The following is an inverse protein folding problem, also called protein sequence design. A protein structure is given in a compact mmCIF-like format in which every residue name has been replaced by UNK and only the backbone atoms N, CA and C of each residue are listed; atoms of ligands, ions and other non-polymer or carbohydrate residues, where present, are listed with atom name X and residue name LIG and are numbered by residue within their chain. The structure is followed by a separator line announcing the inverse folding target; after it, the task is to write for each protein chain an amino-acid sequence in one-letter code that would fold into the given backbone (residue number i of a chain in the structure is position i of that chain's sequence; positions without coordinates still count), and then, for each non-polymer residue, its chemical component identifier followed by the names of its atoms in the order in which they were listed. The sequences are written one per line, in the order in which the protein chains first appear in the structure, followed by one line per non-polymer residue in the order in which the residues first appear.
data_IF_514500797263
#
_entry.id   IF_514500797263
#
_cell.length_a   1.000
_cell.length_b   1.000
_cell.length_c   1.000
_cell.angle_alpha   90.00
_cell.angle_beta   90.00
_cell.angle_gamma   90.00
#
_symmetry.space_group_name_H-M   'P 1'
#
loop_
_entity.id
_entity.type
_entity.pdbx_description
1 polymer ?
#
# COMPACT_ATOMS: atom_id res chain seq x y z
N UNK A 1 0.48 -36.74 24.39
CA UNK A 1 -0.68 -35.54 24.63
C UNK A 1 0.11 -34.33 25.77
N UNK A 2 1.11 -34.42 25.34
CA UNK A 2 1.76 -33.56 26.63
C UNK A 2 2.78 -32.48 25.60
N UNK A 3 2.81 -31.88 25.02
CA UNK A 3 3.26 -30.59 24.36
C UNK A 3 2.76 -29.44 25.53
N UNK A 4 1.81 -29.02 26.12
CA UNK A 4 1.35 -27.48 26.65
C UNK A 4 1.41 -27.47 27.82
N UNK A 5 2.94 -27.30 28.36
CA UNK A 5 3.18 -27.46 29.41
C UNK A 5 3.61 -26.07 29.64
N UNK A 6 3.18 -25.49 30.19
CA UNK A 6 3.71 -24.16 30.69
C UNK A 6 4.02 -22.79 30.15
N UNK A 7 2.79 -22.55 29.39
CA UNK A 7 3.67 -21.11 28.79
C UNK A 7 3.23 -19.69 30.02
N UNK A 8 4.06 -19.31 29.99
CA UNK A 8 3.81 -18.25 30.34
C UNK A 8 3.07 -16.79 29.55
N UNK A 9 2.16 -16.94 30.18
CA UNK A 9 0.99 -15.80 29.18
C UNK A 9 1.63 -14.66 29.22
N UNK A 10 2.14 -14.26 30.65
CA UNK A 10 2.47 -12.44 31.26
C UNK A 10 3.93 -12.51 29.98
N UNK A 11 4.16 -13.74 29.81
CA UNK A 11 5.91 -13.32 28.98
C UNK A 11 4.89 -13.39 27.58
N UNK A 12 3.98 -14.02 27.07
CA UNK A 12 3.63 -13.80 25.73
C UNK A 12 3.14 -12.96 25.37
N UNK A 13 2.04 -12.39 26.26
CA UNK A 13 1.87 -10.69 25.79
C UNK A 13 2.26 -10.05 25.85
N UNK A 14 3.36 -9.50 26.64
CA UNK A 14 4.50 -9.01 26.43
C UNK A 14 5.08 -8.74 24.80
N UNK A 15 5.58 -9.31 24.47
CA UNK A 15 5.87 -9.75 23.09
C UNK A 15 5.29 -8.73 22.30
N UNK A 16 3.61 -9.45 21.63
CA UNK A 16 2.79 -8.00 20.95
C UNK A 16 3.68 -6.38 21.28
N UNK A 17 3.10 -6.44 22.76
CA UNK A 17 3.61 -4.98 23.11
C UNK A 17 4.93 -4.30 22.75
N UNK A 18 6.02 -5.64 23.00
CA UNK A 18 6.98 -4.69 22.56
C UNK A 18 7.49 -4.63 21.59
N UNK A 19 7.11 -5.50 20.29
CA UNK A 19 6.94 -5.47 19.10
C UNK A 19 6.52 -4.05 18.40
N UNK A 20 5.36 -4.09 18.94
CA UNK A 20 4.38 -2.41 18.53
C UNK A 20 5.32 -1.37 19.35
N UNK A 21 5.67 -0.98 20.11
CA UNK A 21 6.44 -0.07 20.69
C UNK A 21 7.63 -0.32 20.37
N UNK A 22 8.41 -1.27 19.30
CA UNK A 22 9.73 -1.21 18.66
C UNK A 22 10.03 0.03 17.78
N UNK A 23 10.53 0.96 17.49
CA UNK A 23 10.91 1.50 16.49
C UNK A 23 11.36 1.19 15.27
N UNK A 24 10.64 1.69 14.02
CA UNK A 24 11.21 0.90 12.85
C UNK A 24 12.44 1.93 12.06
N UNK A 25 12.54 1.80 11.21
CA UNK A 25 13.92 2.30 10.52
C UNK A 25 13.72 3.99 10.82
N UNK A 26 12.26 4.24 10.17
CA UNK A 26 11.76 5.63 10.55
C UNK A 26 11.85 6.24 11.93
N UNK A 27 12.27 5.87 12.72
CA UNK A 27 12.36 6.11 14.06
C UNK A 27 11.29 6.48 15.11
N UNK A 28 9.70 5.90 14.61
CA UNK A 28 8.56 5.86 14.86
C UNK A 28 8.36 4.12 15.44
N UNK A 29 7.71 3.59 16.72
CA UNK A 29 6.79 2.89 16.83
C UNK A 29 6.07 2.23 15.97
N UNK A 30 5.52 1.27 15.29
CA UNK A 30 3.99 1.05 15.34
C UNK A 30 2.50 1.81 16.11
N UNK A 31 2.93 1.78 17.08
CA UNK A 31 1.85 2.56 18.27
C UNK A 31 1.83 3.70 18.00
N UNK A 32 3.28 4.71 18.41
CA UNK A 32 3.29 5.84 17.75
C UNK A 32 2.89 6.10 16.42
N UNK A 33 3.07 5.59 15.01
CA UNK A 33 2.64 5.76 13.96
C UNK A 33 0.70 5.67 14.04
N UNK A 34 0.16 4.76 14.56
CA UNK A 34 -1.25 4.74 14.75
C UNK A 34 -2.14 5.22 15.93
N UNK A 35 -1.61 5.52 16.80
CA UNK A 35 -2.18 6.23 18.51
C UNK A 35 -1.83 7.61 18.69
N UNK A 36 0.19 7.64 17.83
CA UNK A 36 0.36 8.72 18.55
C UNK A 36 1.27 8.85 19.94
N UNK A 37 1.38 7.68 20.46
CA UNK A 37 2.20 7.35 21.51
C UNK A 37 2.34 5.96 22.01
N UNK A 38 3.15 5.52 22.71
CA UNK A 38 3.41 4.19 23.07
C UNK A 38 2.51 3.41 23.93
N UNK A 39 2.22 2.34 23.49
CA UNK A 39 0.91 1.62 24.13
C UNK A 39 1.75 0.80 25.02
N UNK A 40 1.50 1.25 26.62
CA UNK A 40 1.31 0.83 27.91
C UNK A 40 0.89 -0.23 28.85
N UNK A 41 -0.39 -1.31 27.49
CA UNK A 41 -1.16 -1.94 28.38
C UNK A 41 -1.69 -2.71 26.74
N UNK A 42 -2.15 -3.69 26.79
CA UNK A 42 -3.04 -4.65 25.78
C UNK A 42 -4.50 -4.04 25.71
N UNK A 43 -4.98 -3.15 26.71
CA UNK A 43 -5.98 -2.38 26.65
C UNK A 43 -6.56 -1.57 25.79
N UNK A 44 -7.15 -0.79 25.20
CA UNK A 44 -7.60 0.16 24.56
C UNK A 44 -7.70 1.32 25.19
N UNK A 45 -6.58 2.22 24.87
CA UNK A 45 -6.49 3.72 25.39
C UNK A 45 -7.31 4.29 24.36
N UNK A 46 -7.91 5.39 25.17
CA UNK A 46 -8.62 6.23 24.95
C UNK A 46 -8.11 7.74 24.53
N UNK A 47 -8.39 8.10 23.25
CA UNK A 47 -7.72 9.25 22.68
C UNK A 47 -7.13 10.18 23.71
N UNK A 48 -8.56 11.19 24.65
CA UNK A 48 -8.14 11.60 25.33
C UNK A 48 -7.54 11.54 26.31
N UNK A 49 -6.91 10.59 26.92
CA UNK A 49 -6.04 10.21 27.75
C UNK A 49 -4.52 10.65 27.28
N UNK A 50 -4.34 10.49 26.03
CA UNK A 50 -3.42 10.66 25.65
C UNK A 50 -2.97 11.57 25.93
N UNK A 51 -1.31 12.55 26.73
CA UNK A 51 -1.24 13.87 26.83
C UNK A 51 -1.00 14.45 25.58
N UNK A 52 -1.09 15.67 25.85
CA UNK A 52 -0.89 16.87 24.52
C UNK A 52 0.13 16.87 24.39
N UNK A 53 1.20 16.43 25.01
CA UNK A 53 2.61 16.20 24.70
C UNK A 53 3.08 15.44 22.86
N UNK A 54 2.23 14.44 23.40
CA UNK A 54 2.70 13.13 22.26
C UNK A 54 1.48 13.58 20.77
N UNK A 55 0.17 14.06 21.34
CA UNK A 55 -0.61 14.77 20.21
C UNK A 55 0.00 15.58 19.35
N UNK A 56 0.64 16.81 19.99
CA UNK A 56 1.41 17.69 19.10
C UNK A 56 3.01 17.21 18.68
N UNK A 57 3.19 15.90 19.21
CA UNK A 57 4.85 15.18 18.66
C UNK A 57 4.22 14.19 17.18
N UNK A 58 3.14 13.96 17.51
CA UNK A 58 2.46 13.19 16.32
C UNK A 58 2.24 13.82 15.30
N UNK A 59 1.41 15.00 15.50
CA UNK A 59 1.54 16.01 14.47
C UNK A 59 2.04 16.79 13.42
N UNK A 60 3.70 16.91 14.48
CA UNK A 60 4.93 17.32 13.73
C UNK A 60 5.42 16.07 12.89
N UNK A 61 5.36 14.77 13.76
CA UNK A 61 5.37 13.79 12.68
C UNK A 61 5.29 13.71 11.31
N UNK A 62 3.58 13.85 11.38
CA UNK A 62 2.92 13.50 9.92
C UNK A 62 3.35 14.53 8.58
N UNK A 63 3.53 15.59 9.93
CA UNK A 63 3.72 16.92 8.57
C UNK A 63 4.96 16.60 8.32
N UNK A 64 6.46 16.00 8.87
CA UNK A 64 7.31 15.98 8.47
C UNK A 64 7.22 14.51 7.62
N UNK A 65 6.46 13.70 7.44
CA UNK A 65 6.40 12.40 6.50
C UNK A 65 5.82 12.72 5.39
N UNK A 66 4.66 13.83 5.54
CA UNK A 66 4.37 14.81 4.10
C UNK A 66 5.32 15.02 3.35
N UNK A 67 6.09 15.70 4.21
CA UNK A 67 7.35 16.64 3.48
C UNK A 67 7.97 15.96 2.87
N UNK A 68 8.24 14.93 3.42
CA UNK A 68 9.70 14.01 3.05
C UNK A 68 9.31 12.95 1.92
N UNK A 69 7.68 13.24 2.29
CA UNK A 69 7.12 11.82 0.81
C UNK A 69 6.79 12.82 -0.51
N UNK A 70 6.79 14.30 -0.54
CA UNK A 70 6.31 15.27 -1.50
C UNK A 70 7.94 15.02 -2.06
N UNK A 71 9.03 15.37 -1.17
CA UNK A 71 10.30 15.74 -1.38
C UNK A 71 10.91 14.43 -2.39
N UNK A 72 10.88 13.16 -1.56
CA UNK A 72 10.64 12.28 -2.41
C UNK A 72 10.24 11.92 -3.87
N UNK A 73 8.88 12.17 -4.13
CA UNK A 73 7.96 12.41 -5.05
C UNK A 73 8.74 13.36 -6.15
N UNK A 74 9.18 14.27 -5.62
CA UNK A 74 9.97 15.55 -6.41
C UNK A 74 11.22 15.27 -6.81
N UNK A 75 11.99 14.37 -6.24
CA UNK A 75 13.26 14.00 -6.51
C UNK A 75 13.49 13.00 -7.53
N UNK A 76 12.33 12.22 -7.48
CA UNK A 76 12.04 10.90 -8.66
C UNK A 76 11.33 11.23 -9.68
N UNK A 77 10.54 12.19 -9.77
CA UNK A 77 9.64 13.03 -10.69
C UNK A 77 10.62 14.16 -11.60
N UNK A 78 11.57 14.11 -10.72
CA UNK A 78 12.98 15.74 -11.52
C UNK A 78 13.52 15.16 -13.11
N UNK A 79 12.97 13.88 -13.18
CA UNK A 79 13.96 12.99 -14.64
C UNK A 79 12.53 13.28 -15.27
N UNK A 80 11.48 12.94 -14.84
CA UNK A 80 10.39 12.40 -15.63
C UNK A 80 9.79 13.40 -16.49
N UNK A 81 9.62 12.73 -17.86
CA UNK A 81 8.80 13.89 -18.73
C UNK A 81 7.16 13.31 -18.86
N UNK A 82 6.39 14.24 -19.11
CA UNK A 82 4.80 14.03 -19.04
C UNK A 82 5.01 12.98 -20.60
N UNK A 83 3.90 12.06 -20.09
CA UNK A 83 3.80 11.13 -21.41
C UNK A 83 2.18 11.17 -21.60
N UNK A 84 2.60 11.14 -23.26
CA UNK A 84 1.37 11.31 -23.71
C UNK A 84 0.33 10.83 -23.19
N UNK A 85 -1.01 11.48 -23.40
CA UNK A 85 -2.78 10.78 -22.94
C UNK A 85 -2.46 9.36 -23.79
N UNK A 86 -2.94 8.21 -22.61
CA UNK A 86 -3.62 6.68 -23.87
C UNK A 86 -4.66 6.96 -23.97
N UNK A 87 -4.91 6.32 -25.27
CA UNK A 87 -6.60 6.77 -26.03
C UNK A 87 -7.21 5.54 -26.05
N UNK A 88 -8.36 5.60 -25.64
CA UNK A 88 -9.51 3.94 -25.50
C UNK A 88 -9.32 3.47 -27.35
N UNK A 89 -9.29 2.19 -27.23
CA UNK A 89 -8.89 1.48 -28.34
C UNK A 89 -7.24 1.29 -28.71
N UNK A 90 -6.69 2.16 -28.22
CA UNK A 90 -5.04 2.01 -28.59
C UNK A 90 -4.49 0.86 -27.78
N UNK A 91 -3.96 0.46 -29.15
CA UNK A 91 -2.98 -1.34 -28.60
C UNK A 91 -1.91 -1.35 -27.38
N UNK A 92 -1.92 -1.77 -26.49
CA UNK A 92 -0.80 -1.70 -25.35
C UNK A 92 -0.11 -2.94 -24.89
N UNK A 93 1.09 -3.13 -24.92
CA UNK A 93 1.76 -4.13 -23.88
C UNK A 93 1.40 -3.73 -22.69
N UNK A 94 0.64 -5.24 -22.10
CA UNK A 94 0.75 -5.91 -20.94
C UNK A 94 2.18 -6.16 -20.26
N UNK A 95 2.60 -5.32 -18.76
CA UNK A 95 3.29 -5.97 -18.00
C UNK A 95 2.90 -7.29 -17.31
N UNK A 96 3.69 -8.25 -17.19
CA UNK A 96 3.25 -9.16 -15.98
C UNK A 96 3.74 -8.94 -15.03
N UNK A 97 2.83 -9.07 -14.41
CA UNK A 97 3.46 -8.46 -12.71
C UNK A 97 4.01 -9.79 -12.03
N UNK A 98 3.99 -10.62 -12.29
CA UNK A 98 5.14 -12.10 -11.69
C UNK A 98 6.27 -11.43 -12.46
N UNK A 99 6.59 -11.90 -13.66
CA UNK A 99 7.86 -12.01 -14.44
C UNK A 99 8.63 -10.57 -14.54
N UNK A 100 7.63 -9.22 -14.67
CA UNK A 100 7.92 -8.13 -15.09
C UNK A 100 8.95 -7.83 -16.11
N UNK A 101 8.43 -9.00 -17.29
CA UNK A 101 8.54 -8.86 -18.46
C UNK A 101 7.06 -8.52 -19.00
N UNK A 102 7.76 -7.91 -20.36
CA UNK A 102 6.13 -7.55 -21.29
C UNK A 102 5.73 -9.29 -22.28
N UNK A 103 4.34 -9.25 -21.92
CA UNK A 103 3.81 -10.17 -22.62
C UNK A 103 3.96 -10.08 -24.12
N UNK A 104 4.32 -10.95 -24.79
CA UNK A 104 5.18 -11.05 -25.63
C UNK A 104 4.62 -10.22 -27.05
N UNK A 105 4.91 -9.78 -28.42
CA UNK A 105 4.44 -9.19 -29.50
C UNK A 105 2.79 -10.09 -29.75
N UNK A 106 2.57 -10.92 -29.39
CA UNK A 106 1.44 -11.44 -29.81
C UNK A 106 0.12 -11.40 -28.84
N UNK A 107 0.19 -10.61 -27.80
CA UNK A 107 -0.94 -10.41 -26.89
C UNK A 107 -0.57 -9.05 -26.92
N UNK A 108 -1.61 -8.36 -27.61
CA UNK A 108 -1.80 -6.91 -27.62
C UNK A 108 -3.63 -6.99 -26.27
N UNK A 109 -3.41 -6.45 -25.27
CA UNK A 109 -4.34 -6.00 -25.33
C UNK A 109 -5.06 -4.82 -25.85
N UNK A 110 -6.32 -4.32 -25.65
CA UNK A 110 -7.09 -3.20 -26.02
C UNK A 110 -7.49 -2.06 -24.78
N UNK A 111 -7.57 -1.34 -24.36
CA UNK A 111 -7.60 -0.26 -23.54
C UNK A 111 -8.96 0.08 -24.03
N UNK A 112 -9.73 -0.54 -22.95
CA UNK A 112 -11.57 -0.32 -22.80
C UNK A 112 -12.07 0.56 -21.96
N UNK A 113 -12.39 1.25 -22.20
CA UNK A 113 -12.92 1.88 -20.82
C UNK A 113 -14.13 1.54 -20.41
N UNK A 114 -14.62 0.83 -19.22
CA UNK A 114 -15.53 0.13 -18.77
C UNK A 114 -15.96 1.24 -18.19
N UNK A 115 -17.51 1.67 -17.97
CA UNK A 115 -18.27 2.49 -16.54
C UNK A 115 -19.12 1.51 -15.48
N UNK A 116 -17.67 1.72 -14.48
CA UNK A 116 -18.82 0.49 -13.57
C UNK A 116 -19.59 1.86 -12.62
N UNK A 117 -20.80 1.37 -13.06
CA UNK A 117 -22.18 2.16 -12.17
C UNK A 117 -22.01 1.53 -11.04
N UNK A 118 -21.60 1.94 -9.86
CA UNK A 118 -21.17 1.27 -8.62
C UNK A 118 -21.52 2.54 -7.70
N UNK A 119 -22.64 3.11 -7.28
CA UNK A 119 -23.31 4.34 -6.25
C UNK A 119 -21.86 4.94 -5.58
N UNK A 120 -22.08 6.16 -6.27
CA UNK A 120 -20.65 7.41 -4.96
C UNK A 120 -19.71 7.47 -4.79
N UNK A 121 -19.23 6.87 -5.88
CA UNK A 121 -17.64 7.79 -6.74
C UNK A 121 -17.19 6.78 -8.06
N UNK A 122 -17.31 7.74 -8.64
CA UNK A 122 -16.95 7.38 -10.15
C UNK A 122 -16.16 7.14 -10.38
N UNK A 123 -15.46 6.17 -9.87
CA UNK A 123 -13.65 5.06 -10.08
C UNK A 123 -13.96 4.74 -11.74
N UNK A 124 -13.40 5.56 -12.73
CA UNK A 124 -13.56 5.14 -14.02
C UNK A 124 -11.99 4.56 -14.01
N UNK A 125 -12.18 2.93 -13.99
CA UNK A 125 -11.62 2.08 -14.06
C UNK A 125 -11.03 1.69 -15.83
N UNK A 126 -9.65 1.40 -16.45
CA UNK A 126 -9.13 1.18 -17.22
C UNK A 126 -8.83 -0.43 -17.34
N UNK A 127 -9.53 -1.09 -17.77
CA UNK A 127 -9.98 -2.79 -18.27
C UNK A 127 -9.04 -2.78 -19.69
N UNK A 128 -7.88 -4.12 -19.18
CA UNK A 128 -7.26 -4.56 -20.29
C UNK A 128 -7.88 -5.76 -20.65
N UNK A 129 -8.65 -5.61 -21.52
CA UNK A 129 -8.68 -7.15 -22.35
C UNK A 129 -7.94 -7.69 -23.23
N UNK A 130 -7.11 -8.93 -22.88
CA UNK A 130 -6.06 -9.86 -23.70
C UNK A 130 -6.93 -10.49 -24.53
N UNK A 131 -6.77 -10.30 -25.95
CA UNK A 131 -7.56 -11.20 -26.92
C UNK A 131 -6.14 -11.99 -27.16
N UNK A 132 -6.19 -13.04 -27.17
CA UNK A 132 -5.58 -14.30 -27.44
C UNK A 132 -6.22 -13.99 -29.13
N UNK A 133 -5.45 -14.08 -29.91
CA UNK A 133 -5.88 -14.56 -31.56
C UNK A 133 -5.88 -15.86 -31.99
N UNK A 134 -7.47 -16.46 -32.10
CA UNK A 134 -7.14 -18.07 -32.25
C UNK A 134 -6.26 -18.68 -33.27
N UNK A 135 -5.44 -19.21 -33.31
CA UNK A 135 -4.80 -20.38 -33.80
C UNK A 135 -5.02 -20.16 -35.39
N UNK A 136 -4.94 -19.72 -36.25
CA UNK A 136 -5.05 -20.03 -37.76
C UNK A 136 -4.52 -21.52 -38.07
N UNK A 137 -4.74 -22.39 -37.45
CA UNK A 137 -4.77 -23.97 -37.60
C UNK A 137 -5.83 -23.69 -39.34
N UNK A 138 -5.24 -23.70 -40.47
CA UNK A 138 -5.98 -24.32 -41.48
C UNK A 138 -4.48 -25.00 -42.42
N UNK A 139 -4.98 -26.34 -42.47
CA UNK A 139 -4.24 -27.11 -43.34
C UNK A 139 -4.50 -27.50 -45.50
#
# INVERSE_FOLDING_TARGET
TEFIENIDWEYFERGPLKLLNTPISAGHSPTQVLYGCPLYSCVPTQPESISKEWQAQTEDCDCRAVAHTEQVKRQYNSHTRPLAWLTAGQHVQIQDPISRHFIGLSSYGLLQVQDVRGTSSQRTSLVVESSTSPSSALS
#
